data_IF_743683375897
#
_entry.id   IF_743683375897
#
_cell.length_a   1.000
_cell.length_b   1.000
_cell.length_c   1.000
_cell.angle_alpha   90.00
_cell.angle_beta   90.00
_cell.angle_gamma   90.00
#
_symmetry.space_group_name_H-M   'P 1'
#
loop_
_entity.id
_entity.type
_entity.pdbx_description
1 polymer ?
#
# COMPACT_ATOMS: atom_id res chain seq x y z
N UNK A 1 -32.88 4.22 -8.63
CA UNK A 1 -31.36 4.78 -8.72
C UNK A 1 -30.75 3.12 -8.67
N UNK A 2 -29.79 3.14 -9.81
CA UNK A 2 -28.89 1.88 -9.79
C UNK A 2 -27.74 1.95 -8.50
N UNK A 3 -26.92 0.88 -8.29
CA UNK A 3 -26.47 -0.11 -7.65
C UNK A 3 -24.94 1.37 -7.97
N UNK A 4 -24.15 1.53 -6.75
CA UNK A 4 -22.92 2.39 -6.88
C UNK A 4 -21.93 1.44 -6.74
N UNK A 5 -20.67 1.59 -7.76
CA UNK A 5 -19.34 0.66 -7.95
C UNK A 5 -18.57 1.51 -7.55
N UNK A 6 -17.73 1.03 -6.56
CA UNK A 6 -16.79 1.85 -5.81
C UNK A 6 -15.36 1.39 -5.31
N UNK A 7 -14.53 1.45 -6.46
CA UNK A 7 -13.26 1.41 -6.21
C UNK A 7 -12.95 2.62 -4.97
N UNK A 8 -12.58 1.84 -3.98
CA UNK A 8 -11.78 2.88 -2.54
C UNK A 8 -10.55 2.56 -1.97
N UNK A 9 -9.62 3.61 -1.34
CA UNK A 9 -8.59 3.25 -0.45
C UNK A 9 -8.33 4.39 0.11
N UNK A 10 -7.29 4.14 1.25
CA UNK A 10 -6.85 5.07 1.94
C UNK A 10 -5.10 4.97 1.39
N UNK A 11 -4.67 6.57 0.41
CA UNK A 11 -3.31 6.52 -0.17
C UNK A 11 -2.37 7.20 1.12
N UNK A 12 -2.46 6.23 2.22
CA UNK A 12 -1.39 6.69 3.10
C UNK A 12 0.23 6.34 3.10
N UNK A 13 1.00 7.91 3.02
CA UNK A 13 1.93 8.22 2.36
C UNK A 13 2.71 8.33 3.81
N UNK A 14 3.34 7.09 4.51
CA UNK A 14 3.96 6.90 5.85
C UNK A 14 5.52 7.79 5.77
N UNK A 15 5.38 8.82 6.10
CA UNK A 15 7.24 9.21 6.61
C UNK A 15 8.13 8.24 6.87
N UNK A 16 8.92 8.34 6.20
CA UNK A 16 10.33 7.61 7.06
C UNK A 16 11.65 8.05 6.61
N UNK A 17 12.82 7.55 7.53
CA UNK A 17 14.22 8.16 6.89
C UNK A 17 14.48 8.09 5.83
N UNK A 18 14.60 6.70 5.31
CA UNK A 18 15.03 6.39 4.23
C UNK A 18 14.69 4.93 3.29
N UNK A 19 13.37 5.08 2.87
CA UNK A 19 12.65 3.88 1.86
C UNK A 19 13.62 2.78 1.78
N UNK A 20 14.71 2.76 1.34
CA UNK A 20 15.90 1.83 0.64
C UNK A 20 16.18 1.09 1.97
N UNK A 21 16.07 1.63 3.05
CA UNK A 21 16.54 0.99 4.30
C UNK A 21 15.31 0.83 5.70
N UNK A 22 13.54 0.80 4.99
CA UNK A 22 12.56 0.90 5.78
C UNK A 22 12.59 -0.86 5.25
N UNK A 23 11.50 -1.54 6.44
CA UNK A 23 10.58 -2.41 5.72
C UNK A 23 9.43 -2.70 6.19
N UNK A 24 8.82 -2.92 5.08
CA UNK A 24 7.17 -3.50 5.22
C UNK A 24 6.75 -5.05 5.60
N UNK A 25 6.56 -4.99 6.94
CA UNK A 25 6.46 -6.50 6.93
C UNK A 25 5.17 -7.06 7.34
N UNK A 26 4.34 -8.54 7.58
CA UNK A 26 3.41 -8.86 7.43
C UNK A 26 2.85 -9.00 5.80
N UNK A 27 3.66 -9.07 4.71
CA UNK A 27 3.75 -9.58 3.13
C UNK A 27 3.80 -10.72 3.00
N UNK A 28 4.93 -11.45 3.10
CA UNK A 28 5.08 -12.29 3.01
C UNK A 28 4.39 -13.88 2.72
N UNK A 29 4.07 -14.40 1.88
CA UNK A 29 3.22 -15.80 0.97
C UNK A 29 2.02 -14.68 0.24
N UNK A 30 2.07 -13.57 0.37
CA UNK A 30 0.83 -12.92 -0.18
C UNK A 30 1.30 -13.05 -1.94
N UNK A 31 0.34 -13.28 -2.39
CA UNK A 31 0.04 -13.10 -4.14
C UNK A 31 0.02 -11.22 -4.05
N UNK A 32 0.69 -10.43 -5.37
CA UNK A 32 0.60 -9.45 -5.64
C UNK A 32 0.97 -9.32 -7.40
N UNK A 33 0.35 -8.27 -7.88
CA UNK A 33 0.23 -7.74 -8.80
C UNK A 33 1.65 -6.49 -9.36
N UNK A 34 2.24 -6.38 -10.27
CA UNK A 34 3.57 -5.08 -10.21
C UNK A 34 3.16 -4.86 -10.98
N UNK A 35 2.31 -3.26 -10.57
CA UNK A 35 2.20 -2.33 -12.14
C UNK A 35 4.09 -1.74 -12.61
N UNK A 36 4.86 -1.90 -12.41
CA UNK A 36 6.17 -1.61 -12.56
C UNK A 36 6.34 -2.57 -13.65
N UNK A 37 6.15 -3.81 -13.21
CA UNK A 37 6.13 -4.85 -14.50
C UNK A 37 5.24 -5.44 -15.44
N UNK A 38 4.40 -4.42 -15.77
CA UNK A 38 3.27 -4.68 -16.86
C UNK A 38 2.26 -6.13 -15.98
N UNK A 39 1.71 -5.98 -14.67
CA UNK A 39 0.50 -5.95 -13.96
C UNK A 39 0.94 -7.85 -13.53
N UNK A 40 2.24 -8.15 -14.07
CA UNK A 40 3.25 -9.23 -13.41
C UNK A 40 2.41 -10.14 -12.40
N UNK A 41 1.92 -11.13 -11.96
CA UNK A 41 1.46 -11.65 -10.80
C UNK A 41 2.53 -12.86 -9.94
N UNK A 42 2.35 -12.37 -9.25
CA UNK A 42 4.04 -13.05 -8.31
C UNK A 42 3.34 -13.35 -6.58
N UNK A 43 3.82 -13.91 -6.01
CA UNK A 43 4.07 -14.06 -4.55
C UNK A 43 5.54 -13.72 -3.97
N UNK A 44 5.13 -12.69 -2.34
CA UNK A 44 6.04 -11.57 -2.19
C UNK A 44 7.23 -13.19 -1.23
N UNK A 45 8.05 -14.00 -1.64
CA UNK A 45 9.18 -15.09 -0.70
C UNK A 45 9.83 -14.26 0.44
N UNK A 46 10.10 -12.82 0.56
CA UNK A 46 10.54 -11.81 1.60
C UNK A 46 9.79 -12.06 2.94
N UNK A 47 10.42 -11.90 3.79
CA UNK A 47 9.80 -11.91 5.32
C UNK A 47 9.67 -10.24 5.60
N UNK A 48 9.64 -9.29 4.61
CA UNK A 48 9.52 -7.91 4.13
C UNK A 48 10.15 -7.27 3.36
N UNK A 49 9.11 -6.30 2.64
CA UNK A 49 9.69 -5.87 1.37
C UNK A 49 9.96 -4.93 1.66
N UNK A 50 11.32 -4.28 0.70
CA UNK A 50 12.38 -2.87 0.63
C UNK A 50 12.22 -1.95 -0.56
N UNK A 51 11.53 -1.23 -0.74
CA UNK A 51 10.93 -0.89 -1.97
C UNK A 51 12.95 0.24 -2.72
N UNK A 52 13.70 -0.62 -2.88
CA UNK A 52 14.76 0.17 -3.80
C UNK A 52 14.82 0.59 -4.73
N UNK A 53 13.47 0.67 -5.51
CA UNK A 53 13.49 1.58 -6.76
C UNK A 53 11.99 1.83 -6.96
N UNK A 54 11.37 2.07 -7.56
CA UNK A 54 10.23 2.31 -8.35
C UNK A 54 9.26 1.10 -8.02
N UNK A 55 8.12 1.35 -7.38
CA UNK A 55 7.47 0.10 -6.35
C UNK A 55 6.17 0.33 -6.43
N UNK A 56 5.41 -0.01 -7.47
CA UNK A 56 3.70 -0.21 -7.18
C UNK A 56 3.14 -1.64 -7.50
N UNK A 57 2.73 -1.81 -6.06
CA UNK A 57 2.80 -3.53 -5.77
C UNK A 57 0.88 -3.22 -5.45
N UNK A 58 -0.17 -4.20 -5.81
CA UNK A 58 -0.70 -4.30 -5.49
C UNK A 58 -1.32 -5.85 -4.68
N UNK A 59 -1.37 -5.90 -3.22
CA UNK A 59 -1.19 -7.63 -3.19
C UNK A 59 -2.55 -7.83 -2.69
N UNK A 60 -3.05 -9.19 -3.03
CA UNK A 60 -4.69 -9.42 -4.21
C UNK A 60 -5.33 -9.98 -2.31
N UNK A 61 -4.86 -10.13 -1.33
CA UNK A 61 -5.58 -10.01 -0.19
C UNK A 61 -4.85 -9.23 0.60
N UNK A 62 -5.33 -8.39 1.68
CA UNK A 62 -5.63 -7.50 2.78
C UNK A 62 -4.84 -8.29 3.88
N UNK A 63 -3.67 -7.94 4.51
CA UNK A 63 -3.69 -8.76 5.78
C UNK A 63 -4.35 -7.43 6.60
N UNK A 64 -4.97 -8.14 7.93
CA UNK A 64 -5.32 -7.28 9.15
C UNK A 64 -4.15 -5.98 9.52
N UNK A 65 -3.28 -6.24 9.67
CA UNK A 65 -2.00 -5.87 10.10
C UNK A 65 -0.63 -5.91 9.16
N UNK A 66 -0.29 -5.02 9.18
CA UNK A 66 0.96 -4.93 8.42
C UNK A 66 2.01 -4.12 9.62
N UNK A 67 3.32 -4.19 9.39
CA UNK A 67 4.30 -3.01 10.07
C UNK A 67 5.42 -2.06 9.53
N UNK A 68 6.08 -0.99 9.44
CA UNK A 68 6.52 -0.33 8.59
C UNK A 68 7.77 0.07 9.54
N UNK A 69 9.00 -0.58 9.91
CA UNK A 69 10.30 -0.60 10.26
C UNK A 69 10.81 0.11 9.72
N UNK A 70 11.14 1.37 10.52
CA UNK A 70 11.97 2.79 10.49
C UNK A 70 12.87 3.10 11.49
N UNK A 71 14.34 2.87 10.59
CA UNK A 71 15.77 2.52 11.89
C UNK A 71 15.39 2.28 13.44
N UNK A 72 14.29 3.19 14.58
CA UNK A 72 14.39 2.71 15.76
C UNK A 72 12.93 2.75 15.89
N UNK A 73 12.23 2.99 14.87
CA UNK A 73 10.68 3.33 15.02
C UNK A 73 9.64 1.89 14.33
N UNK A 74 8.71 1.78 14.80
CA UNK A 74 7.92 0.83 14.03
C UNK A 74 6.57 1.56 13.55
N UNK A 75 6.28 1.73 12.86
CA UNK A 75 4.61 2.25 12.04
C UNK A 75 4.24 0.72 12.44
N UNK A 76 2.98 0.15 13.11
CA UNK A 76 2.05 -0.49 13.03
C UNK A 76 0.34 0.12 11.90
N UNK A 77 0.30 -0.84 11.00
CA UNK A 77 -1.04 -0.35 9.75
C UNK A 77 -1.64 -1.43 10.05
N UNK A 78 -2.82 -1.38 10.75
CA UNK A 78 -4.24 -2.22 10.56
C UNK A 78 -5.20 -1.63 10.20
N UNK A 79 -5.79 -2.78 9.27
CA UNK A 79 -7.17 -2.39 8.00
C UNK A 79 -8.27 -3.42 8.33
N UNK A 80 -9.25 -3.26 7.80
CA UNK A 80 -10.54 -4.22 7.38
C UNK A 80 -11.50 -3.07 6.42
N UNK A 81 -11.97 -3.88 6.04
CA UNK A 81 -13.41 -3.58 4.82
C UNK A 81 -12.99 -3.48 3.57
N UNK A 82 -11.19 -3.51 3.39
CA UNK A 82 -10.68 -3.49 2.31
C UNK A 82 -10.20 -4.96 1.70
N UNK A 83 -9.95 -5.18 0.15
CA UNK A 83 -9.90 -6.51 -0.38
C UNK A 83 -8.30 -6.55 -0.27
N UNK A 84 -7.36 -5.40 -0.78
CA UNK A 84 -6.35 -5.25 -1.46
C UNK A 84 -5.25 -4.51 -0.16
N UNK A 85 -4.16 -4.32 -0.30
CA UNK A 85 -2.96 -3.19 -0.10
C UNK A 85 -2.50 -2.88 -1.27
N UNK A 86 -2.24 -1.52 -1.24
CA UNK A 86 -0.78 -1.15 -2.53
C UNK A 86 0.12 -0.77 -1.65
N UNK A 87 1.51 -0.97 -2.06
CA UNK A 87 2.54 -0.39 -1.51
C UNK A 87 3.20 -0.12 -2.56
N UNK A 88 3.30 1.44 -2.67
CA UNK A 88 3.86 2.23 -3.35
C UNK A 88 5.15 3.31 -2.88
N UNK A 89 5.93 3.44 -4.05
CA UNK A 89 6.84 4.79 -4.26
C UNK A 89 7.53 4.95 -5.38
N UNK A 90 7.56 5.88 -5.81
CA UNK A 90 7.71 6.82 -7.15
C UNK A 90 9.20 6.36 -7.72
N UNK A 91 10.31 5.74 -6.50
CA UNK A 91 11.80 5.85 -6.85
C UNK A 91 12.47 6.88 -7.04
N UNK A 92 13.87 6.91 -7.22
CA UNK A 92 14.45 8.09 -7.90
C UNK A 92 14.03 8.58 -9.69
N UNK A 93 13.42 7.52 -10.14
CA UNK A 93 13.12 7.65 -11.69
C UNK A 93 11.44 8.46 -11.30
N UNK A 94 11.08 8.76 -10.55
CA UNK A 94 10.03 9.78 -9.99
C UNK A 94 10.38 11.29 -9.88
N UNK A 95 11.21 11.41 -9.31
CA UNK A 95 11.77 12.51 -9.00
C UNK A 95 11.63 13.48 -10.40
N UNK A 96 10.64 14.83 -10.15
CA UNK A 96 10.03 15.57 -11.35
C UNK A 96 8.92 14.97 -12.40
N UNK A 97 8.56 13.93 -11.72
CA UNK A 97 7.08 13.12 -12.28
C UNK A 97 5.59 13.10 -11.11
N UNK A 98 6.08 13.92 -10.67
CA UNK A 98 5.13 13.52 -9.25
C UNK A 98 5.53 15.37 -8.39
N UNK A 99 4.57 15.27 -7.83
CA UNK A 99 4.34 16.66 -6.87
C UNK A 99 4.90 16.49 -5.72
N UNK A 100 6.16 16.80 -6.06
CA UNK A 100 7.49 16.48 -4.56
C UNK A 100 8.48 17.27 -4.81
N UNK A 101 9.14 17.38 -3.74
CA UNK A 101 10.61 18.05 -4.05
C UNK A 101 11.83 16.94 -4.57
N UNK A 102 12.71 17.76 -5.18
CA UNK A 102 13.75 16.38 -5.49
C UNK A 102 14.26 15.63 -4.28
N UNK A 103 14.72 14.25 -4.34
CA UNK A 103 15.12 13.07 -3.68
C UNK A 103 14.16 13.15 -2.23
N UNK A 104 12.78 13.40 -2.13
CA UNK A 104 11.30 13.37 -1.35
C UNK A 104 10.82 11.65 -1.27
N UNK A 105 10.76 11.28 -2.84
CA UNK A 105 10.50 10.02 -2.97
C UNK A 105 11.38 9.09 -1.70
N UNK A 106 12.64 9.25 -1.18
CA UNK A 106 13.20 8.53 -0.25
C UNK A 106 12.67 8.54 1.07
N UNK A 107 11.87 9.78 1.62
CA UNK A 107 11.38 10.34 2.48
C UNK A 107 10.11 9.60 3.35
N UNK A 108 9.48 8.18 1.94
CA UNK A 108 8.18 7.91 2.23
C UNK A 108 7.91 6.91 1.68
N UNK A 109 6.93 5.92 2.04
CA UNK A 109 6.37 4.76 1.50
C UNK A 109 4.86 4.77 1.68
N UNK A 110 4.16 4.95 0.62
CA UNK A 110 2.82 4.48 0.62
C UNK A 110 2.61 3.00 1.00
N UNK A 111 1.38 3.04 1.94
CA UNK A 111 0.85 2.08 2.63
C UNK A 111 -0.53 2.07 2.52
N UNK A 112 -1.60 1.34 1.75
CA UNK A 112 -3.07 1.79 1.32
C UNK A 112 -3.78 0.58 1.46
N UNK A 113 -4.51 0.46 2.29
CA UNK A 113 -5.48 -0.42 2.05
C UNK A 113 -6.82 -0.18 1.02
N UNK A 114 -7.17 -0.66 0.34
CA UNK A 114 -7.62 -0.68 -0.55
C UNK A 114 -8.45 -1.68 -1.52
N UNK A 115 -9.21 -1.14 -1.91
CA UNK A 115 -10.46 -2.05 -3.13
C UNK A 115 -10.11 -2.05 -4.82
N UNK A 116 -9.54 -2.54 -4.94
CA UNK A 116 -8.67 -2.29 -6.49
C UNK A 116 -9.43 -2.77 -7.56
N UNK A 117 -9.43 -4.09 -7.30
CA UNK A 117 -9.74 -4.97 -8.88
C UNK A 117 -11.08 -5.33 -8.48
N UNK A 118 -11.50 -5.61 -7.44
CA UNK A 118 -13.08 -6.17 -7.08
C UNK A 118 -13.74 -4.98 -6.53
N UNK A 119 -14.46 -3.86 -7.52
CA UNK A 119 -14.96 -2.82 -6.45
C UNK A 119 -16.13 -3.21 -5.88
N UNK A 120 -16.47 -2.21 -4.74
CA UNK A 120 -17.69 -2.51 -3.59
C UNK A 120 -18.73 -1.91 -4.50
N UNK A 121 -19.87 -3.06 -4.14
CA UNK A 121 -21.24 -2.47 -4.64
C UNK A 121 -21.99 -2.35 -3.96
N UNK A 122 -22.35 -1.10 -4.28
CA UNK A 122 -23.95 -0.73 -3.18
C UNK A 122 -25.22 -1.15 -3.82
N UNK A 123 -25.98 -1.30 -3.14
CA UNK A 123 -27.50 -1.28 -3.61
C UNK A 123 -28.16 -0.27 -2.59
N UNK A 124 -29.22 0.34 -3.55
CA UNK A 124 -29.72 1.32 -2.69
C UNK A 124 -30.22 0.60 -1.64
N UNK A 125 -29.94 1.73 -0.63
CA UNK A 125 -29.96 1.41 0.89
C UNK A 125 -29.07 1.00 2.05
N UNK A 126 -27.90 0.21 0.91
CA UNK A 126 -26.71 -0.83 1.29
C UNK A 126 -25.80 0.73 2.17
N UNK A 127 -24.72 0.16 2.97
CA UNK A 127 -23.46 0.64 3.33
C UNK A 127 -22.35 -0.33 2.87
N UNK A 128 -21.18 0.57 2.94
CA UNK A 128 -20.08 0.16 3.43
C UNK A 128 -19.07 0.64 4.34
N UNK A 129 -18.20 -0.11 5.04
CA UNK A 129 -16.96 0.57 6.16
C UNK A 129 -15.80 -0.07 5.42
N UNK A 130 -15.23 0.79 5.54
CA UNK A 130 -13.33 0.50 6.07
C UNK A 130 -12.80 1.64 6.58
N UNK A 131 -11.92 0.75 7.05
CA UNK A 131 -10.72 1.44 8.41
C UNK A 131 -9.76 1.41 7.99
N UNK A 132 -8.57 2.61 8.36
CA UNK A 132 -7.39 2.21 8.77
C UNK A 132 -6.93 2.52 9.91
N UNK A 133 -5.98 2.16 10.80
CA UNK A 133 -5.46 2.62 12.07
C UNK A 133 -3.95 2.53 11.71
N UNK A 134 -3.40 3.68 12.27
CA UNK A 134 -2.00 3.96 12.33
C UNK A 134 -1.53 3.77 13.90
N UNK A 135 -0.33 3.33 14.31
CA UNK A 135 -0.05 3.58 15.57
C UNK A 135 1.73 3.29 15.69
N UNK A 136 2.22 4.23 16.55
CA UNK A 136 3.57 3.59 16.92
C UNK A 136 4.11 2.94 17.77
N UNK A 137 4.66 2.29 17.72
CA UNK A 137 5.23 1.02 18.63
C UNK A 137 6.55 1.37 18.99
#
# INVERSE_FOLDING_TARGET
PGPLSCPCGFHTSLRVKDVRTARVEGLQGLRYRDKTAAWAERTEEATALVAVGETDRVYLAAPHRLRVRDDKRIIRVESSGFANVVVWNPGPAGDGRFDFAPGEWAKFICVEPATVFEPIVLKPGATWEGRQELALE
#
